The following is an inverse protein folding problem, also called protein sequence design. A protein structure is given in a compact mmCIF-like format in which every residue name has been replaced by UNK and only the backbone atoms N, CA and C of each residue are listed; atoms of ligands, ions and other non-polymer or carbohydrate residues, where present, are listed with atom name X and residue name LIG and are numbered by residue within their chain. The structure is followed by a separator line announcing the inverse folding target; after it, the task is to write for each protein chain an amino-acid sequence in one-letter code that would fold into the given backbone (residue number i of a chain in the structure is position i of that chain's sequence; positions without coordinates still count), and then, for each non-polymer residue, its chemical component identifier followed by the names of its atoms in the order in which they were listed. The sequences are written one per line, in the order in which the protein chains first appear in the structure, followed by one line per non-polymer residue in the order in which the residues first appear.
data_IF_824933606396
#
_entry.id   IF_824933606396
#
_cell.length_a   1.000
_cell.length_b   1.000
_cell.length_c   1.000
_cell.angle_alpha   90.00
_cell.angle_beta   90.00
_cell.angle_gamma   90.00
#
_symmetry.space_group_name_H-M   'P 1'
#
loop_
_entity.id
_entity.type
_entity.pdbx_description
1 polymer ?
#
# COMPACT_ATOMS: atom_id res chain seq x y z
N UNK A 1 26.19 -1.65 4.31
CA UNK A 1 24.62 -1.97 4.98
C UNK A 1 24.29 -2.98 4.39
N UNK A 2 23.48 -3.70 5.13
CA UNK A 2 22.88 -5.20 4.18
C UNK A 2 21.32 -4.56 4.20
N UNK A 3 20.63 -5.37 2.59
CA UNK A 3 19.60 -4.71 2.44
C UNK A 3 18.22 -5.95 3.07
N UNK A 4 18.85 -6.57 4.33
CA UNK A 4 17.75 -7.72 5.19
C UNK A 4 16.80 -6.97 6.37
N UNK A 5 15.60 -7.52 5.89
CA UNK A 5 14.69 -6.89 7.03
C UNK A 5 13.93 -7.72 8.62
N UNK A 6 15.13 -8.25 8.77
CA UNK A 6 14.61 -9.49 10.01
C UNK A 6 14.17 -9.06 10.84
N UNK A 7 15.11 -8.01 11.32
CA UNK A 7 14.21 -7.04 12.71
C UNK A 7 13.01 -6.72 12.52
N UNK A 8 12.56 -6.14 11.30
CA UNK A 8 11.46 -5.73 11.32
C UNK A 8 9.86 -6.79 10.88
N UNK A 9 10.94 -8.40 11.09
CA UNK A 9 10.18 -9.68 10.95
C UNK A 9 9.72 -9.68 12.25
N UNK A 10 11.07 -9.67 12.94
CA UNK A 10 11.11 -9.97 14.42
C UNK A 10 9.92 -8.59 15.61
N UNK A 11 10.22 -7.76 15.08
CA UNK A 11 9.06 -6.56 15.55
C UNK A 11 7.66 -6.94 15.42
N UNK A 12 7.13 -7.61 14.31
CA UNK A 12 5.76 -8.37 13.51
C UNK A 12 5.14 -9.31 14.88
N UNK A 13 6.61 -10.41 14.82
CA UNK A 13 6.25 -11.32 15.50
C UNK A 13 6.41 -11.39 17.08
N UNK A 14 6.65 -10.48 17.57
CA UNK A 14 6.70 -10.38 18.90
C UNK A 14 6.41 -8.77 19.44
N UNK A 15 6.56 -7.52 19.36
CA UNK A 15 5.87 -6.37 20.28
C UNK A 15 4.41 -5.90 19.47
N UNK A 16 4.24 -6.28 17.94
CA UNK A 16 3.10 -5.73 17.89
C UNK A 16 2.06 -6.91 17.49
N UNK A 17 2.64 -8.49 17.78
CA UNK A 17 1.55 -9.60 17.80
C UNK A 17 1.58 -9.38 19.38
N UNK A 18 1.95 -8.96 20.71
CA UNK A 18 1.61 -8.82 21.57
C UNK A 18 0.43 -7.91 21.82
N UNK A 19 0.78 -6.18 20.91
CA UNK A 19 0.07 -5.28 21.52
C UNK A 19 -1.41 -5.43 20.81
N UNK A 20 -1.67 -6.23 19.76
CA UNK A 20 -2.93 -6.22 18.77
C UNK A 20 -4.09 -7.35 19.29
N UNK A 21 -3.17 -8.20 19.90
CA UNK A 21 -3.75 -9.65 20.53
C UNK A 21 -5.40 -9.58 21.55
N UNK A 22 -6.33 -9.70 20.63
CA UNK A 22 -7.32 -9.72 21.26
C UNK A 22 -7.88 -8.38 20.60
N UNK A 23 -7.57 -7.61 19.95
CA UNK A 23 -8.18 -5.78 19.82
C UNK A 23 -9.46 -6.59 18.37
N UNK A 24 -9.93 -6.04 17.80
CA UNK A 24 -11.09 -6.36 16.62
C UNK A 24 -10.60 -5.90 15.61
N UNK A 25 -10.23 -6.70 14.78
CA UNK A 25 -9.90 -6.61 13.25
C UNK A 25 -11.13 -5.37 12.46
N UNK A 26 -11.73 -5.17 12.92
CA UNK A 26 -13.03 -4.06 12.29
C UNK A 26 -12.91 -2.18 12.38
N UNK A 27 -11.92 -2.97 13.68
CA UNK A 27 -11.17 -1.39 14.18
C UNK A 27 -9.97 -0.72 13.80
N UNK A 28 -9.86 -0.46 12.13
CA UNK A 28 -8.73 -0.45 11.75
C UNK A 28 -8.15 0.90 12.34
N UNK A 29 -8.62 1.71 12.17
CA UNK A 29 -8.20 3.10 12.96
C UNK A 29 -7.30 3.33 14.74
N UNK A 30 -8.40 2.19 15.68
CA UNK A 30 -7.60 1.92 16.68
C UNK A 30 -6.43 0.83 16.70
N UNK A 31 -5.93 0.15 16.04
CA UNK A 31 -5.20 -1.10 15.55
C UNK A 31 -4.01 0.19 14.91
N UNK A 32 -4.81 0.59 14.12
CA UNK A 32 -3.09 1.53 13.41
C UNK A 32 -2.59 2.35 14.33
N UNK A 33 -3.65 2.71 15.11
CA UNK A 33 -3.27 3.89 16.35
C UNK A 33 -2.03 3.04 17.52
N UNK A 34 -2.68 2.47 17.63
CA UNK A 34 -1.76 0.97 18.56
C UNK A 34 -0.43 0.87 18.37
N UNK A 35 -0.70 0.57 17.09
CA UNK A 35 1.15 0.45 16.17
C UNK A 35 1.80 2.02 15.94
N UNK A 36 1.12 2.79 16.29
CA UNK A 36 2.06 4.52 15.84
C UNK A 36 2.02 4.70 17.24
N UNK A 37 1.30 4.35 17.90
CA UNK A 37 1.52 5.04 19.63
C UNK A 37 2.59 3.83 20.07
N UNK A 38 2.62 2.66 20.21
CA UNK A 38 3.62 1.37 20.68
C UNK A 38 5.16 1.83 19.53
N UNK A 39 5.31 2.41 18.92
CA UNK A 39 6.36 2.44 17.84
C UNK A 39 6.92 3.56 18.77
N UNK A 40 6.24 5.12 19.21
CA UNK A 40 6.52 6.26 19.66
C UNK A 40 7.54 7.36 19.04
N UNK A 41 8.13 6.76 18.02
CA UNK A 41 8.89 7.84 17.42
C UNK A 41 7.42 8.41 15.80
N UNK A 42 7.85 9.81 15.80
CA UNK A 42 6.60 10.36 14.30
C UNK A 42 7.16 9.78 13.23
N UNK A 43 8.39 8.99 12.70
CA UNK A 43 8.59 8.91 11.05
C UNK A 43 8.52 6.96 11.82
N UNK A 44 8.23 5.80 12.43
CA UNK A 44 7.95 5.12 12.17
C UNK A 44 9.55 3.94 12.45
N UNK A 45 10.48 4.62 13.26
CA UNK A 45 11.88 4.40 12.94
C UNK A 45 12.32 3.54 14.19
N UNK A 46 11.50 3.11 15.21
CA UNK A 46 11.41 2.07 16.18
C UNK A 46 11.30 0.57 15.73
N UNK A 47 10.10 0.60 15.04
CA UNK A 47 9.36 -0.92 14.71
C UNK A 47 10.02 -0.86 13.25
N UNK A 48 9.49 0.09 12.76
CA UNK A 48 10.20 -0.16 10.96
C UNK A 48 8.46 0.18 10.73
N UNK A 49 9.03 1.50 9.59
CA UNK A 49 7.26 1.43 8.53
C UNK A 49 7.06 0.33 8.01
N UNK A 50 7.62 -0.42 7.11
CA UNK A 50 7.46 -1.69 6.68
C UNK A 50 6.77 -2.66 7.56
N UNK A 51 7.12 -3.04 8.55
CA UNK A 51 6.84 -3.97 9.82
C UNK A 51 4.86 -3.39 10.02
N UNK A 52 4.89 -1.90 10.08
CA UNK A 52 3.39 -1.58 10.17
C UNK A 52 2.65 -1.65 9.58
N UNK A 53 3.06 -1.25 8.10
CA UNK A 53 2.56 -1.10 6.94
C UNK A 53 1.79 -2.41 7.15
N UNK A 54 2.72 -3.81 6.39
CA UNK A 54 2.83 -5.15 6.50
C UNK A 54 1.81 -5.28 7.41
N UNK A 55 0.91 -5.35 8.64
CA UNK A 55 0.64 -5.56 9.51
C UNK A 55 -0.95 -4.76 9.72
N UNK A 56 -1.11 -3.88 9.19
CA UNK A 56 -1.96 -2.69 8.58
C UNK A 56 -2.74 -3.55 7.66
N UNK A 57 -2.07 -3.64 6.73
CA UNK A 57 -2.36 -4.33 5.66
C UNK A 57 -3.07 -5.75 5.88
N UNK A 58 -2.41 -6.12 6.11
CA UNK A 58 -2.57 -7.63 6.51
C UNK A 58 -4.30 -7.89 7.33
N UNK A 59 -4.74 -7.23 8.41
CA UNK A 59 -5.90 -6.68 9.70
C UNK A 59 -6.66 -6.55 8.26
N UNK A 60 -6.84 -4.90 7.42
CA UNK A 60 -7.96 -4.75 6.39
C UNK A 60 -8.11 -6.31 5.40
N UNK A 61 -7.16 -6.70 5.40
CA UNK A 61 -7.39 -7.86 4.48
C UNK A 61 -8.20 -9.06 5.25
N UNK A 62 -7.85 -9.51 6.57
CA UNK A 62 -8.27 -10.56 7.29
C UNK A 62 -9.70 -9.79 7.50
N UNK A 63 -10.24 -8.73 7.78
CA UNK A 63 -11.37 -7.98 8.51
C UNK A 63 -12.46 -8.61 6.93
N UNK A 64 -11.74 -8.08 5.64
CA UNK A 64 -12.42 -8.28 4.71
C UNK A 64 -12.76 -9.61 4.01
N UNK A 65 -11.96 -10.19 4.35
CA UNK A 65 -12.42 -11.59 3.98
C UNK A 65 -13.06 -12.52 5.05
N UNK A 66 -12.75 -12.02 6.31
CA UNK A 66 -13.86 -12.50 7.20
C UNK A 66 -15.66 -11.94 7.02
N UNK A 67 -15.60 -11.22 6.44
CA UNK A 67 -16.90 -10.60 5.74
C UNK A 67 -17.70 -11.27 4.59
N UNK A 68 -17.11 -11.64 3.74
CA UNK A 68 -16.83 -12.34 2.69
C UNK A 68 -16.99 -11.30 1.55
N UNK A 69 -16.90 -10.19 1.69
CA UNK A 69 -16.27 -9.01 0.86
C UNK A 69 -15.07 -8.44 -0.09
N UNK A 70 -14.75 -8.06 -1.11
CA UNK A 70 -13.78 -7.64 -1.58
C UNK A 70 -13.10 -6.68 -0.66
N UNK A 71 -11.94 -6.63 -0.97
CA UNK A 71 -11.44 -5.22 0.16
C UNK A 71 -11.58 -4.26 -0.55
N UNK A 72 -11.53 -3.97 -1.71
CA UNK A 72 -11.74 -2.73 -2.21
C UNK A 72 -13.15 -2.06 -1.69
N UNK A 73 -14.20 -3.08 -1.72
CA UNK A 73 -15.33 -2.87 -0.59
C UNK A 73 -15.50 -2.34 0.56
N UNK A 74 -14.27 -3.68 1.18
CA UNK A 74 -14.61 -3.18 2.71
C UNK A 74 -13.31 -1.66 2.98
N UNK A 75 -12.36 -1.37 2.17
CA UNK A 75 -12.17 0.17 2.32
C UNK A 75 -12.67 0.94 2.07
N UNK A 76 -13.10 1.34 0.70
CA UNK A 76 -13.96 2.57 0.35
C UNK A 76 -15.61 2.28 0.59
N UNK A 77 -15.86 1.57 0.48
CA UNK A 77 -17.87 1.41 1.54
C UNK A 77 -18.21 1.27 -0.25
N UNK A 78 -20.02 2.09 0.10
CA UNK A 78 -21.04 1.80 -0.84
C UNK A 78 -20.26 2.97 -2.14
N UNK A 79 -19.53 4.33 -2.07
CA UNK A 79 -19.26 5.26 -3.18
C UNK A 79 -18.05 4.77 -3.73
N UNK A 80 -18.05 3.91 -4.83
CA UNK A 80 -16.65 3.29 -5.33
C UNK A 80 -16.06 3.99 -6.69
N UNK A 81 -15.09 4.42 -7.67
CA UNK A 81 -14.90 4.54 -8.55
C UNK A 81 -13.67 4.05 -8.97
N UNK A 82 -13.40 3.79 -10.31
CA UNK A 82 -12.33 3.57 -11.22
C UNK A 82 -11.42 4.58 -11.13
N UNK A 83 -9.83 4.31 -10.64
CA UNK A 83 -9.10 5.54 -11.19
C UNK A 83 -8.50 5.98 -12.65
N UNK A 84 -8.31 7.06 -12.83
CA UNK A 84 -8.01 7.69 -14.21
C UNK A 84 -6.50 7.02 -13.82
N UNK A 85 -5.91 5.61 -14.75
CA UNK A 85 -4.63 5.35 -14.80
C UNK A 85 -3.70 6.14 -15.40
N UNK A 86 -2.26 6.25 -14.75
CA UNK A 86 -1.18 7.18 -15.35
C UNK A 86 -0.16 5.84 -15.83
N UNK A 87 0.63 5.56 -16.56
CA UNK A 87 1.00 4.38 -17.49
C UNK A 87 2.57 5.04 -17.46
N UNK A 88 3.58 4.73 -16.81
CA UNK A 88 4.96 5.53 -17.36
C UNK A 88 5.60 4.45 -18.32
N UNK A 89 5.88 4.91 -19.31
CA UNK A 89 6.09 4.48 -20.17
C UNK A 89 7.44 4.38 -20.76
N UNK A 90 8.16 5.85 -20.15
CA UNK A 90 9.89 6.12 -20.52
C UNK A 90 10.49 6.12 -19.10
N UNK A 91 11.49 5.51 -18.76
CA UNK A 91 12.37 6.06 -17.53
C UNK A 91 13.44 6.36 -18.13
N UNK A 92 13.67 7.40 -16.68
CA UNK A 92 15.02 8.32 -17.06
C UNK A 92 15.77 8.41 -15.30
N UNK A 93 16.86 9.19 -15.26
CA UNK A 93 17.23 9.67 -14.05
C UNK A 93 18.10 8.51 -13.61
N UNK A 94 18.11 7.99 -12.19
CA UNK A 94 18.61 7.05 -11.27
C UNK A 94 18.22 5.38 -11.74
N UNK A 95 16.78 5.35 -12.83
CA UNK A 95 16.84 3.93 -13.27
C UNK A 95 16.76 4.20 -14.77
N UNK A 96 17.40 4.75 -15.63
CA UNK A 96 18.23 4.40 -17.08
C UNK A 96 19.08 5.28 -17.37
N UNK A 97 20.09 4.42 -18.01
CA UNK A 97 21.52 5.33 -18.40
C UNK A 97 21.28 6.13 -20.00
N UNK A 98 19.98 6.31 -19.89
CA UNK A 98 19.69 7.06 -21.14
C UNK A 98 19.91 8.32 -21.70
N UNK A 99 20.55 9.72 -20.65
CA UNK A 99 21.05 10.92 -20.65
C UNK A 99 20.04 11.49 -20.57
N UNK A 100 18.55 11.21 -19.98
CA UNK A 100 17.35 12.06 -19.77
C UNK A 100 17.11 12.48 -18.20
N UNK A 101 17.26 13.82 -18.07
CA UNK A 101 17.77 13.82 -16.53
C UNK A 101 16.13 13.62 -15.64
N UNK A 102 15.03 13.38 -15.89
CA UNK A 102 13.55 13.57 -15.96
C UNK A 102 13.62 11.90 -15.46
N UNK A 103 12.72 11.68 -14.43
CA UNK A 103 12.52 10.31 -14.00
C UNK A 103 11.70 9.23 -14.46
N UNK A 104 10.30 10.00 -14.94
CA UNK A 104 9.52 8.94 -15.24
C UNK A 104 8.71 9.79 -16.16
N UNK A 105 8.59 9.67 -17.09
CA UNK A 105 7.27 10.10 -18.11
C UNK A 105 5.74 9.51 -18.68
N UNK A 106 4.73 9.55 -17.89
CA UNK A 106 3.29 9.45 -18.08
C UNK A 106 2.92 9.34 -18.89
N UNK A 107 1.83 8.47 -19.14
CA UNK A 107 0.91 8.72 -20.16
C UNK A 107 -0.61 8.93 -19.82
N UNK A 108 -1.64 8.81 -20.02
CA UNK A 108 -2.96 8.37 -19.72
C UNK A 108 -4.18 9.20 -20.74
N UNK A 109 -4.51 8.21 -20.43
CA UNK A 109 -6.01 8.08 -21.59
C UNK A 109 -7.39 8.81 -21.11
N UNK A 110 -6.91 10.22 -21.12
CA UNK A 110 -7.97 11.36 -20.12
C UNK A 110 -9.77 10.98 -21.05
N UNK A 111 -9.60 10.45 -22.44
CA UNK A 111 -10.99 10.42 -23.26
C UNK A 111 -11.15 8.90 -22.74
N UNK A 112 -11.29 8.06 -22.14
CA UNK A 112 -11.70 6.53 -21.38
C UNK A 112 -13.25 6.54 -21.30
N UNK A 113 -13.55 5.70 -21.77
CA UNK A 113 -14.93 5.22 -21.38
C UNK A 113 -15.34 4.22 -20.09
N UNK A 114 -14.14 3.50 -19.89
CA UNK A 114 -13.75 3.06 -18.60
C UNK A 114 -12.75 2.32 -18.90
N UNK A 115 -11.94 1.62 -17.20
CA UNK A 115 -10.53 1.18 -16.99
C UNK A 115 -10.21 0.53 -17.87
N UNK A 116 -10.87 -0.55 -18.28
CA UNK A 116 -10.13 -1.40 -19.48
C UNK A 116 -10.26 -0.74 -20.85
N UNK A 117 -11.07 0.05 -21.22
CA UNK A 117 -10.75 0.86 -22.41
C UNK A 117 -9.61 2.05 -22.47
N UNK A 118 -9.53 2.33 -21.59
CA UNK A 118 -8.18 3.16 -21.32
C UNK A 118 -6.88 2.14 -20.68
N UNK A 119 -7.23 1.36 -20.66
CA UNK A 119 -5.36 0.08 -20.25
C UNK A 119 -5.47 -0.04 -21.87
N UNK A 120 -6.49 -0.78 -22.75
CA UNK A 120 -6.32 -0.87 -24.03
C UNK A 120 -5.94 -0.03 -25.00
N UNK A 121 -6.38 1.24 -24.61
CA UNK A 121 -5.90 2.63 -25.39
C UNK A 121 -4.36 2.76 -25.11
N UNK A 122 -3.57 2.77 -23.96
CA UNK A 122 -2.08 3.02 -24.04
C UNK A 122 -1.52 1.60 -24.79
N UNK A 123 -1.88 0.20 -24.32
CA UNK A 123 -0.92 -1.12 -24.58
C UNK A 123 -1.15 -0.93 -26.06
N UNK A 124 -2.27 -0.37 -26.78
CA UNK A 124 -2.38 -0.72 -28.42
C UNK A 124 -1.90 0.55 -28.98
N UNK A 125 -1.11 1.48 -28.49
CA UNK A 125 -0.56 2.48 -29.12
C UNK A 125 1.34 1.86 -29.39
#
# INVERSE_FOLDING_TARGET
MGKGVMKAVENVNTEINDALKGLSPFDQANIDKCMIDLDGTPNKGRLGANAILGVSMAIARAAAKSQDIPLYRYLGGVDLELPQPFFNVINGGVHADSGIDVQEFLITPVKRESFRDGVEKIANT
#
